data_IF_384609398496
#
_entry.id   IF_384609398496
#
_cell.length_a   1.000
_cell.length_b   1.000
_cell.length_c   1.000
_cell.angle_alpha   90.00
_cell.angle_beta   90.00
_cell.angle_gamma   90.00
#
_symmetry.space_group_name_H-M   'P 1'
#
loop_
_entity.id
_entity.type
_entity.pdbx_description
1 polymer ?
#
# COMPACT_ATOMS: atom_id res chain seq x y z
N UNK A 1 -5.78 35.40 44.33
CA UNK A 1 -4.44 35.47 43.46
C UNK A 1 -4.76 35.54 42.36
N UNK A 2 -4.12 36.55 41.69
CA UNK A 2 -5.20 37.25 39.81
C UNK A 2 -4.73 36.38 39.23
N UNK A 3 -6.20 35.43 38.75
CA UNK A 3 -5.65 34.58 37.02
C UNK A 3 -4.66 34.94 36.22
N UNK A 4 -3.73 33.91 35.68
CA UNK A 4 -2.96 34.16 35.02
C UNK A 4 -3.51 34.80 33.61
N UNK A 5 -3.09 35.79 33.04
CA UNK A 5 -3.88 36.77 31.97
C UNK A 5 -3.87 35.55 30.65
N UNK A 6 -2.86 34.73 30.45
CA UNK A 6 -3.02 33.18 29.51
C UNK A 6 -4.12 32.69 29.68
N UNK A 7 -4.29 32.21 30.79
CA UNK A 7 -5.10 31.35 31.50
C UNK A 7 -6.96 32.26 30.99
N UNK A 8 -7.01 33.51 31.25
CA UNK A 8 -8.23 34.16 31.17
C UNK A 8 -8.33 34.54 29.55
N UNK A 9 -7.14 34.52 28.78
CA UNK A 9 -7.44 34.15 27.33
C UNK A 9 -7.74 33.19 26.79
N UNK A 10 -7.09 32.15 26.85
CA UNK A 10 -7.93 30.88 26.77
C UNK A 10 -9.52 30.20 26.57
N UNK A 11 -9.98 30.99 27.84
CA UNK A 11 -11.37 30.96 28.32
C UNK A 11 -12.06 32.06 27.00
N UNK A 12 -11.82 33.63 26.80
CA UNK A 12 -12.13 33.61 25.83
C UNK A 12 -12.18 33.17 24.48
N UNK A 13 -11.06 32.27 23.88
CA UNK A 13 -10.94 31.17 22.89
C UNK A 13 -11.79 30.57 22.75
N UNK A 14 -12.27 29.46 23.86
CA UNK A 14 -13.06 28.55 24.07
C UNK A 14 -14.14 28.89 23.40
N UNK A 15 -14.56 30.42 24.51
CA UNK A 15 -16.09 31.07 23.86
C UNK A 15 -16.17 31.33 22.54
N UNK A 16 -15.21 31.99 21.73
CA UNK A 16 -15.24 32.08 20.59
C UNK A 16 -15.28 30.72 19.70
N UNK A 17 -15.05 29.67 20.16
CA UNK A 17 -15.26 28.01 19.54
C UNK A 17 -16.55 27.66 19.90
N UNK A 18 -17.02 27.54 21.09
CA UNK A 18 -18.45 27.68 20.96
C UNK A 18 -20.05 28.62 20.23
N UNK A 19 -19.04 29.63 19.99
CA UNK A 19 -20.08 31.00 19.19
C UNK A 19 -20.11 30.38 17.46
N UNK A 20 -18.84 29.87 17.32
CA UNK A 20 -18.31 29.61 15.84
C UNK A 20 -19.17 27.86 15.30
N UNK A 21 -19.40 26.86 16.95
CA UNK A 21 -19.66 25.70 16.59
C UNK A 21 -21.27 26.16 16.28
N UNK A 22 -22.50 26.97 16.99
CA UNK A 22 -23.73 27.27 17.21
C UNK A 22 -24.02 28.06 15.75
N UNK A 23 -22.92 28.71 14.87
CA UNK A 23 -23.17 29.12 13.85
C UNK A 23 -23.11 27.91 12.88
N UNK A 24 -22.29 27.33 13.09
CA UNK A 24 -22.51 26.35 11.99
C UNK A 24 -23.36 25.42 11.88
N UNK A 25 -24.63 25.31 13.10
CA UNK A 25 -25.81 24.13 13.56
C UNK A 25 -26.88 25.13 12.64
N UNK A 26 -26.96 26.61 12.95
CA UNK A 26 -28.29 27.77 12.89
C UNK A 26 -27.99 27.80 11.07
N UNK A 27 -27.32 27.63 10.61
CA UNK A 27 -27.10 27.71 9.09
C UNK A 27 -26.60 26.91 8.33
N UNK A 28 -27.41 26.54 7.07
CA UNK A 28 -27.06 25.76 5.90
C UNK A 28 -25.95 25.92 4.92
N UNK A 29 -24.76 25.75 5.43
CA UNK A 29 -23.58 25.17 5.23
C UNK A 29 -23.24 24.86 3.78
N UNK A 30 -22.75 25.32 2.76
CA UNK A 30 -22.88 25.19 1.39
C UNK A 30 -21.41 23.87 1.14
N UNK A 31 -21.09 23.13 0.30
CA UNK A 31 -20.16 22.28 0.32
C UNK A 31 -18.89 22.82 0.17
N UNK A 32 -18.38 23.51 -0.23
CA UNK A 32 -17.49 24.37 -0.41
C UNK A 32 -17.17 25.43 0.74
N UNK A 33 -18.39 25.92 1.34
CA UNK A 33 -17.70 26.77 2.77
C UNK A 33 -17.73 25.95 3.60
N UNK A 34 -18.40 24.54 3.78
CA UNK A 34 -17.55 23.46 4.67
C UNK A 34 -16.41 22.91 4.59
N UNK A 35 -16.19 22.48 3.30
CA UNK A 35 -14.31 22.62 3.20
C UNK A 35 -13.74 23.43 3.71
N UNK A 36 -13.59 24.52 2.83
CA UNK A 36 -13.20 25.57 4.31
C UNK A 36 -12.71 25.97 5.70
N UNK A 37 -14.17 25.68 5.99
CA UNK A 37 -14.31 25.85 7.66
C UNK A 37 -13.39 24.54 7.64
N UNK A 38 -13.16 23.19 7.56
CA UNK A 38 -12.71 21.97 8.16
C UNK A 38 -11.37 22.52 7.82
N UNK A 39 -10.85 23.08 6.59
CA UNK A 39 -8.94 23.24 6.82
C UNK A 39 -8.82 24.41 7.69
N UNK A 40 -9.51 25.63 7.94
CA UNK A 40 -9.18 26.37 9.08
C UNK A 40 -9.27 26.08 10.40
N UNK A 41 -10.44 24.71 10.80
CA UNK A 41 -10.58 24.56 12.04
C UNK A 41 -8.78 23.23 11.74
N UNK A 42 -8.31 22.50 11.08
CA UNK A 42 -7.08 21.80 11.14
C UNK A 42 -5.80 22.91 11.51
N UNK A 43 -5.70 23.95 10.67
CA UNK A 43 -5.04 25.03 10.79
C UNK A 43 -4.63 25.35 12.11
N UNK A 44 -5.94 25.36 12.93
CA UNK A 44 -6.05 26.22 14.02
C UNK A 44 -5.81 24.77 15.28
N UNK A 45 -5.95 23.56 14.80
CA UNK A 45 -5.57 22.52 15.74
C UNK A 45 -3.95 22.50 15.66
N UNK A 46 -3.46 22.52 14.42
CA UNK A 46 -2.36 22.30 14.00
C UNK A 46 -1.27 23.57 15.40
N UNK A 47 -2.23 24.98 15.36
CA UNK A 47 -1.62 25.94 16.16
C UNK A 47 -1.60 26.00 17.75
N UNK A 48 -2.76 25.35 18.30
CA UNK A 48 -2.94 24.90 19.43
C UNK A 48 -2.35 23.75 20.29
N UNK A 49 -1.62 22.70 19.14
CA UNK A 49 -0.95 21.53 19.63
C UNK A 49 0.35 21.96 20.13
N UNK A 50 0.99 23.15 18.81
CA UNK A 50 2.08 23.60 19.02
C UNK A 50 2.49 24.55 20.17
N UNK A 51 1.29 25.36 20.49
CA UNK A 51 1.27 25.87 21.54
C UNK A 51 1.30 25.20 23.18
N UNK A 52 0.57 24.38 23.38
CA UNK A 52 0.45 23.00 23.95
C UNK A 52 1.78 22.61 24.35
N UNK A 53 2.54 21.96 23.15
CA UNK A 53 4.16 21.55 23.04
C UNK A 53 4.83 22.90 24.00
N UNK A 54 4.76 23.86 23.02
CA UNK A 54 5.36 25.23 24.10
C UNK A 54 5.43 25.44 25.43
N UNK A 55 4.27 25.19 25.93
CA UNK A 55 3.76 25.39 27.56
C UNK A 55 3.68 24.07 28.55
N UNK A 56 4.04 22.94 28.20
CA UNK A 56 4.31 21.93 28.99
C UNK A 56 5.47 21.74 29.03
N UNK A 57 6.34 21.97 30.08
CA UNK A 57 7.50 21.44 31.10
C UNK A 57 7.94 20.09 30.52
N UNK A 58 7.29 19.57 30.45
CA UNK A 58 7.73 17.65 29.70
C UNK A 58 8.13 17.70 28.40
N UNK A 59 8.84 17.22 27.97
CA UNK A 59 9.63 16.05 26.43
C UNK A 59 8.11 15.40 26.54
N UNK A 60 7.85 15.38 24.78
CA UNK A 60 7.27 13.85 25.06
C UNK A 60 8.50 12.67 24.77
N UNK A 61 8.05 11.52 24.74
CA UNK A 61 8.88 10.79 24.54
C UNK A 61 9.44 10.11 23.05
N UNK A 62 10.72 10.34 23.05
CA UNK A 62 11.20 10.16 21.64
C UNK A 62 10.60 8.72 20.68
N UNK A 63 9.27 8.48 21.06
CA UNK A 63 9.10 7.26 20.60
C UNK A 63 7.65 7.40 21.33
N UNK A 64 5.85 7.14 20.34
CA UNK A 64 4.81 6.88 20.42
C UNK A 64 4.09 5.90 19.63
N UNK A 65 3.82 4.63 20.40
CA UNK A 65 2.98 3.43 19.41
C UNK A 65 1.57 3.60 19.65
N UNK A 66 1.11 3.61 18.92
CA UNK A 66 -0.45 3.50 18.82
C UNK A 66 -0.96 1.81 18.79
N UNK A 67 -1.19 0.88 19.54
CA UNK A 67 -1.30 -0.41 19.09
C UNK A 67 -2.21 -0.53 18.25
N UNK A 68 -3.32 0.37 18.18
CA UNK A 68 -4.94 0.44 18.01
C UNK A 68 -4.79 1.13 16.42
N UNK A 69 -3.50 1.34 16.01
CA UNK A 69 -3.69 2.24 14.57
C UNK A 69 -3.76 0.90 13.63
N UNK A 70 -4.85 1.35 12.83
CA UNK A 70 -5.71 -0.06 11.60
C UNK A 70 -4.43 -0.36 10.49
N UNK A 71 -3.09 0.41 10.37
CA UNK A 71 -2.05 0.80 9.34
C UNK A 71 -1.60 -0.61 9.90
N UNK A 72 -0.94 -0.61 11.00
CA UNK A 72 -0.03 -1.39 11.59
C UNK A 72 -0.85 -3.15 11.32
N UNK A 73 -1.69 -3.35 11.19
CA UNK A 73 -2.09 -4.74 10.51
C UNK A 73 -2.28 -4.98 9.35
N UNK A 74 -2.54 -4.19 8.68
CA UNK A 74 -1.52 -4.36 7.11
C UNK A 74 -0.03 -4.99 6.95
N UNK A 75 0.65 -3.96 7.98
CA UNK A 75 1.97 -4.52 8.32
C UNK A 75 2.61 -5.92 8.87
N UNK A 76 1.73 -5.98 9.40
CA UNK A 76 1.68 -7.53 10.38
C UNK A 76 1.50 -8.74 9.40
N UNK A 77 0.34 -8.87 8.63
CA UNK A 77 0.16 -9.46 7.81
C UNK A 77 0.96 -9.93 6.38
N UNK A 78 1.43 -8.06 6.10
CA UNK A 78 2.31 -8.15 5.08
C UNK A 78 3.77 -9.58 5.94
N UNK A 79 4.22 -8.95 7.07
CA UNK A 79 5.19 -9.58 7.46
C UNK A 79 5.03 -11.27 8.01
N UNK A 80 3.92 -11.36 7.97
CA UNK A 80 3.72 -12.69 8.21
C UNK A 80 3.55 -13.61 6.61
N UNK A 81 3.04 -12.79 5.47
CA UNK A 81 3.39 -12.97 4.18
C UNK A 81 4.83 -13.62 3.61
N UNK A 82 5.68 -12.41 4.11
CA UNK A 82 6.94 -12.70 3.82
C UNK A 82 7.42 -13.72 4.42
N UNK A 83 7.17 -13.86 5.63
CA UNK A 83 7.77 -15.05 6.89
C UNK A 83 7.43 -16.46 5.64
N UNK A 84 6.14 -16.59 5.31
CA UNK A 84 5.93 -17.89 4.61
C UNK A 84 6.99 -17.64 3.43
N UNK A 85 7.35 -19.37 3.64
CA UNK A 85 7.70 -20.21 2.74
C UNK A 85 7.40 -20.44 0.96
N UNK A 86 8.27 -19.84 -0.09
CA UNK A 86 7.99 -19.69 -1.36
C UNK A 86 7.67 -21.27 -1.86
N UNK A 87 6.54 -20.99 -2.67
CA UNK A 87 6.29 -21.98 -3.51
C UNK A 87 6.42 -22.10 -5.14
N UNK A 88 6.43 -23.34 -6.06
CA UNK A 88 6.16 -23.15 -7.12
C UNK A 88 5.16 -22.49 -7.59
N UNK A 89 5.07 -21.93 -8.77
CA UNK A 89 3.39 -21.34 -9.07
C UNK A 89 3.14 -22.18 -10.08
N UNK A 90 3.84 -22.71 -10.80
CA UNK A 90 3.28 -23.79 -11.82
C UNK A 90 2.96 -24.98 -10.96
N UNK A 91 3.32 -25.16 -10.29
CA UNK A 91 2.94 -26.82 -9.31
C UNK A 91 1.45 -26.20 -8.37
N UNK A 92 0.89 -24.91 -8.17
CA UNK A 92 0.26 -24.79 -6.99
C UNK A 92 -1.07 -25.44 -6.87
N UNK A 93 -1.17 -26.71 -6.52
CA UNK A 93 -2.28 -27.32 -6.07
C UNK A 93 -3.75 -26.35 -5.11
N UNK A 94 -4.66 -27.21 -5.36
CA UNK A 94 -5.98 -26.37 -4.52
C UNK A 94 -5.77 -26.07 -3.12
N UNK A 95 -6.21 -25.30 -2.30
CA UNK A 95 -6.19 -25.54 -1.04
C UNK A 95 -7.32 -23.82 -0.47
N UNK A 96 -7.93 -24.41 1.02
CA UNK A 96 -8.49 -23.06 1.58
C UNK A 96 -7.81 -22.05 1.89
N UNK A 97 -9.16 -21.06 2.03
CA UNK A 97 -8.37 -19.83 2.26
C UNK A 97 -8.57 -18.55 1.02
N UNK A 98 -9.04 -17.63 2.02
CA UNK A 98 -8.93 -15.95 1.29
C UNK A 98 -7.95 -15.27 1.60
N UNK A 99 -7.09 -14.30 1.08
CA UNK A 99 -6.08 -13.38 1.65
C UNK A 99 -4.87 -12.74 0.81
N UNK A 100 -4.02 -12.74 0.94
CA UNK A 100 -2.86 -11.70 -0.03
C UNK A 100 -2.02 -13.04 -0.03
N UNK A 101 -1.56 -12.59 -1.55
CA UNK A 101 -0.48 -13.12 -2.09
C UNK A 101 0.29 -12.39 -2.97
N UNK A 102 1.64 -12.78 -2.95
CA UNK A 102 2.92 -12.17 -3.86
C UNK A 102 3.54 -13.03 -4.74
N UNK A 103 4.11 -12.68 -5.69
CA UNK A 103 4.59 -13.53 -6.86
C UNK A 103 5.82 -13.02 -7.78
N UNK A 104 6.85 -14.10 -7.44
CA UNK A 104 8.31 -13.83 -7.44
C UNK A 104 8.93 -14.20 -8.54
N UNK A 105 9.78 -14.09 -9.40
CA UNK A 105 10.49 -14.11 -10.45
C UNK A 105 12.15 -14.69 -10.46
N UNK A 106 12.51 -15.85 -10.43
CA UNK A 106 13.64 -16.70 -10.84
C UNK A 106 14.03 -17.34 -11.84
N UNK A 107 13.76 -16.39 -12.77
CA UNK A 107 14.14 -16.88 -14.24
C UNK A 107 15.07 -16.22 -14.85
N UNK A 108 15.48 -16.05 -16.23
CA UNK A 108 16.59 -15.87 -16.92
C UNK A 108 16.36 -14.16 -18.07
N UNK A 109 14.97 -13.60 -18.20
CA UNK A 109 14.47 -12.95 -18.38
C UNK A 109 15.56 -11.29 -18.30
N UNK A 110 15.48 -11.11 -19.20
CA UNK A 110 16.78 -9.46 -18.96
C UNK A 110 16.45 -8.42 -18.15
N UNK A 111 14.67 -8.12 -18.76
CA UNK A 111 14.45 -7.01 -18.15
C UNK A 111 13.40 -7.65 -16.59
N UNK A 112 13.91 -8.77 -16.25
CA UNK A 112 13.66 -8.82 -14.91
C UNK A 112 14.66 -9.44 -13.83
N UNK A 113 15.68 -9.56 -14.73
CA UNK A 113 17.12 -9.72 -14.26
C UNK A 113 17.86 -8.91 -12.41
N UNK A 114 16.96 -8.13 -12.46
CA UNK A 114 17.56 -7.34 -11.13
C UNK A 114 16.57 -7.34 -9.76
N UNK A 115 15.39 -8.44 -10.11
CA UNK A 115 14.47 -9.07 -8.87
C UNK A 115 14.75 -10.64 -8.47
N UNK A 116 15.44 -10.79 -10.19
CA UNK A 116 15.07 -12.76 -10.12
C UNK A 116 16.22 -13.51 -8.56
N UNK A 117 15.18 -13.97 -8.37
CA UNK A 117 15.45 -14.70 -6.90
C UNK A 117 15.91 -13.71 -5.64
N UNK A 118 15.44 -12.50 -6.07
CA UNK A 118 15.28 -11.55 -4.79
C UNK A 118 14.13 -11.84 -3.98
N UNK A 119 13.64 -11.29 -2.51
CA UNK A 119 12.74 -10.92 -2.20
C UNK A 119 11.96 -9.74 -2.64
N UNK A 120 12.32 -9.64 -4.06
CA UNK A 120 11.58 -8.36 -4.27
C UNK A 120 10.14 -8.93 -4.92
N UNK A 121 8.59 -9.08 -5.05
CA UNK A 121 8.13 -9.73 -5.69
C UNK A 121 7.70 -8.93 -6.95
N UNK A 122 7.30 -9.49 -8.06
CA UNK A 122 7.01 -8.59 -9.61
C UNK A 122 5.67 -8.10 -9.58
N UNK A 123 4.74 -9.18 -8.88
CA UNK A 123 3.31 -9.04 -8.42
C UNK A 123 2.63 -8.86 -6.97
N UNK A 124 2.09 -8.02 -6.59
CA UNK A 124 1.44 -8.26 -5.43
C UNK A 124 -0.33 -8.35 -5.78
N UNK A 125 -0.92 -9.79 -4.62
CA UNK A 125 -2.42 -9.35 -4.95
C UNK A 125 -3.11 -9.64 -3.93
N UNK A 126 -4.52 -10.03 -3.96
CA UNK A 126 -5.73 -10.35 -2.89
C UNK A 126 -5.93 -11.32 -3.32
N UNK A 127 -6.76 -11.88 -2.89
CA UNK A 127 -8.41 -12.32 -3.17
C UNK A 127 -9.51 -12.69 -2.01
N UNK A 128 -10.40 -11.86 -2.44
CA UNK A 128 -11.56 -11.91 -1.78
C UNK A 128 -13.01 -13.12 -1.37
N UNK A 129 -13.05 -13.23 -0.25
CA UNK A 129 -13.98 -13.91 0.28
C UNK A 129 -15.23 -13.79 -0.32
N UNK A 130 -16.62 -14.58 -0.27
CA UNK A 130 -17.61 -14.13 -0.28
C UNK A 130 -18.39 -13.69 1.04
N UNK A 131 -19.21 -12.52 1.38
CA UNK A 131 -19.51 -12.04 2.42
C UNK A 131 -18.16 -12.38 3.63
N UNK A 132 -18.67 -12.66 5.21
CA UNK A 132 -18.01 -12.19 6.10
C UNK A 132 -17.46 -14.09 6.77
N UNK A 133 -16.83 -14.87 6.11
CA UNK A 133 -16.68 -16.47 6.47
C UNK A 133 -15.66 -16.23 8.03
N UNK A 134 -15.49 -16.84 8.97
CA UNK A 134 -15.30 -17.20 9.98
C UNK A 134 -13.63 -18.26 10.30
N UNK A 135 -13.54 -19.24 8.92
CA UNK A 135 -13.08 -20.21 8.79
C UNK A 135 -12.45 -19.93 7.38
N UNK A 136 -11.20 -20.09 6.97
CA UNK A 136 -10.49 -20.41 5.85
C UNK A 136 -11.05 -21.93 5.20
N UNK A 137 -11.78 -22.66 5.59
CA UNK A 137 -12.78 -23.50 4.66
C UNK A 137 -13.90 -22.57 4.25
N UNK A 138 -14.76 -21.81 5.25
CA UNK A 138 -15.73 -20.96 4.88
C UNK A 138 -15.05 -20.39 3.28
N UNK A 139 -13.74 -19.67 4.00
CA UNK A 139 -13.60 -18.82 2.32
C UNK A 139 -13.67 -19.58 1.21
N UNK A 140 -13.80 -21.09 1.33
CA UNK A 140 -13.42 -21.30 0.13
C UNK A 140 -11.73 -22.00 -0.79
N UNK A 141 -11.77 -21.45 -2.02
CA UNK A 141 -10.54 -21.61 -2.68
C UNK A 141 -10.24 -19.96 -3.12
N UNK A 142 -10.40 -19.40 -2.43
CA UNK A 142 -10.25 -18.04 -3.36
C UNK A 142 -8.62 -18.03 -3.82
N UNK A 143 -7.84 -17.94 -2.83
CA UNK A 143 -6.21 -17.86 -3.32
C UNK A 143 -5.66 -18.98 -4.16
N UNK A 144 -6.05 -19.61 -3.92
CA UNK A 144 -5.52 -21.11 -4.89
C UNK A 144 -6.14 -20.61 -6.32
N UNK A 145 -7.36 -20.37 -6.51
CA UNK A 145 -8.24 -20.32 -8.27
C UNK A 145 -7.74 -18.95 -8.62
N UNK A 146 -7.43 -17.87 -7.29
CA UNK A 146 -6.78 -16.41 -7.88
C UNK A 146 -5.57 -17.00 -8.91
N UNK A 147 -4.27 -17.49 -8.23
CA UNK A 147 -2.82 -17.93 -8.64
C UNK A 147 -3.29 -18.55 -9.71
N UNK A 148 -3.90 -19.43 -9.53
CA UNK A 148 -3.97 -20.62 -10.87
C UNK A 148 -4.71 -19.92 -12.20
N UNK A 149 -5.50 -18.29 -11.76
CA UNK A 149 -5.91 -17.84 -12.94
C UNK A 149 -4.60 -16.85 -13.30
N UNK A 150 -3.76 -16.18 -12.55
CA UNK A 150 -2.33 -15.87 -13.23
C UNK A 150 -1.36 -16.72 -13.38
N UNK A 151 -1.36 -18.11 -13.28
CA UNK A 151 -0.51 -19.15 -13.88
C UNK A 151 -1.26 -18.76 -15.46
N UNK A 152 -2.45 -19.30 -15.58
CA UNK A 152 -2.67 -19.75 -16.82
C UNK A 152 -2.99 -18.65 -17.66
N UNK A 153 -2.44 -17.52 -17.13
CA UNK A 153 -2.17 -16.11 -17.91
C UNK A 153 -0.81 -16.51 -18.50
N UNK A 154 0.28 -16.28 -17.47
CA UNK A 154 1.48 -16.56 -17.80
C UNK A 154 1.92 -17.68 -18.81
N UNK A 155 1.27 -18.56 -18.77
CA UNK A 155 1.48 -19.91 -19.59
C UNK A 155 0.56 -19.49 -20.65
N UNK A 156 0.28 -18.23 -21.07
CA UNK A 156 -0.49 -18.23 -22.54
C UNK A 156 0.34 -16.93 -23.59
N UNK A 157 1.94 -16.69 -22.56
CA UNK A 157 2.49 -15.27 -23.33
C UNK A 157 3.72 -16.06 -23.60
N UNK A 158 4.35 -15.06 -24.40
CA UNK A 158 5.63 -15.18 -24.65
C UNK A 158 6.77 -14.45 -23.94
N UNK A 159 7.80 -15.03 -24.24
CA UNK A 159 9.18 -14.40 -23.58
C UNK A 159 9.20 -14.69 -21.96
N UNK A 160 8.40 -15.32 -21.11
CA UNK A 160 8.33 -15.89 -19.66
C UNK A 160 7.98 -17.18 -20.01
N UNK A 161 8.55 -18.47 -18.74
CA UNK A 161 8.59 -19.51 -18.76
C UNK A 161 7.34 -19.64 -17.15
N UNK A 162 6.45 -20.55 -17.12
CA UNK A 162 5.63 -20.59 -15.94
C UNK A 162 6.96 -21.00 -14.57
N UNK A 163 7.71 -22.02 -15.02
CA UNK A 163 8.95 -22.73 -14.13
C UNK A 163 9.68 -21.30 -13.50
N UNK A 164 9.80 -20.57 -13.78
CA UNK A 164 10.66 -19.29 -13.48
C UNK A 164 9.75 -17.90 -12.75
N UNK A 165 8.73 -18.82 -11.60
CA UNK A 165 7.96 -18.07 -10.84
C UNK A 165 7.36 -18.95 -9.62
N UNK A 166 7.70 -18.36 -8.36
CA UNK A 166 7.38 -18.74 -7.33
C UNK A 166 6.18 -17.83 -6.71
N UNK A 167 5.39 -18.24 -5.71
CA UNK A 167 4.24 -17.43 -5.07
C UNK A 167 4.46 -17.70 -3.19
N UNK A 168 4.04 -16.52 -2.90
CA UNK A 168 3.91 -17.03 -1.69
C UNK A 168 2.21 -16.23 -1.38
N UNK A 169 1.11 -17.42 -0.58
CA UNK A 169 -0.15 -17.32 -0.22
C UNK A 169 0.07 -17.08 1.47
N UNK A 170 -1.06 -16.73 1.67
CA UNK A 170 -1.62 -16.07 3.47
C UNK A 170 -3.10 -15.90 3.13
N UNK A 171 -3.77 -16.93 3.73
CA UNK A 171 -4.84 -16.88 4.13
C UNK A 171 -5.04 -16.16 5.58
N UNK A 172 -6.33 -14.43 5.58
CA UNK A 172 -6.39 -14.30 6.65
C UNK A 172 -7.85 -13.81 6.53
N UNK A 173 -7.91 -13.39 7.87
CA UNK A 173 -9.36 -13.11 8.05
C UNK A 173 -9.93 -12.00 7.45
N UNK A 174 -11.37 -12.07 7.25
CA UNK A 174 -11.81 -11.22 6.04
C UNK A 174 -11.55 -9.75 7.06
N UNK A 175 -11.56 -8.68 5.77
CA UNK A 175 -11.00 -7.84 6.28
C UNK A 175 -9.51 -7.25 6.32
N UNK A 176 -8.75 -8.23 6.34
CA UNK A 176 -7.53 -7.46 6.86
C UNK A 176 -6.36 -7.62 5.50
N UNK A 177 -6.84 -8.38 4.13
CA UNK A 177 -6.17 -8.36 2.93
C UNK A 177 -5.84 -6.99 2.12
N UNK A 178 -6.93 -6.03 2.32
CA UNK A 178 -6.86 -4.95 1.84
C UNK A 178 -5.70 -4.21 2.47
N UNK A 179 -5.25 -4.16 3.40
CA UNK A 179 -4.35 -2.91 4.47
C UNK A 179 -3.01 -3.89 3.91
N UNK A 180 -3.10 -5.24 3.65
CA UNK A 180 -1.60 -6.16 3.66
C UNK A 180 -1.48 -5.52 2.05
N UNK A 181 -2.24 -5.83 1.12
CA UNK A 181 -1.67 -5.96 -0.29
C UNK A 181 -1.63 -4.78 -0.72
N UNK A 182 -2.18 -3.34 0.23
CA UNK A 182 -2.06 -1.87 -0.27
C UNK A 182 -0.41 -1.89 0.30
N UNK A 183 0.08 -2.72 1.42
CA UNK A 183 1.19 -1.77 2.33
C UNK A 183 2.06 -2.80 1.95
N UNK A 184 2.19 -3.91 0.80
CA UNK A 184 3.35 -4.93 0.50
C UNK A 184 3.57 -4.00 -0.93
N UNK A 185 2.08 -3.78 -1.50
CA UNK A 185 2.60 -2.58 -2.87
C UNK A 185 3.02 -1.76 -2.74
N UNK A 186 2.70 -1.15 -1.62
CA UNK A 186 3.53 0.46 -1.38
C UNK A 186 5.29 0.52 -0.98
N UNK A 187 5.41 -0.79 -0.21
CA UNK A 187 6.90 -1.60 0.36
C UNK A 187 7.60 -1.86 -0.90
N UNK A 188 6.76 -2.66 -2.11
CA UNK A 188 7.88 -3.29 -2.68
C UNK A 188 7.89 -2.78 -4.04
N UNK A 189 6.61 -1.86 -4.54
CA UNK A 189 5.80 -1.38 -5.67
C UNK A 189 6.45 -2.18 -7.18
N UNK A 190 5.73 -3.26 -6.67
CA UNK A 190 5.62 -4.40 -7.93
C UNK A 190 5.60 -4.08 -9.19
N UNK A 191 6.39 -4.31 -10.08
CA UNK A 191 6.42 -3.89 -11.68
C UNK A 191 5.40 -4.38 -12.34
N UNK A 192 4.29 -5.16 -12.20
CA UNK A 192 3.26 -5.30 -13.02
C UNK A 192 2.12 -5.52 -12.37
N UNK A 193 2.02 -4.05 -10.95
CA UNK A 193 0.58 -4.23 -10.44
C UNK A 193 0.37 -2.41 -10.93
N UNK A 194 -0.62 -2.35 -11.06
CA UNK A 194 -1.22 -1.28 -11.83
C UNK A 194 -1.05 0.01 -11.22
N UNK A 195 -0.76 -0.12 -9.88
CA UNK A 195 -0.29 1.17 -8.72
C UNK A 195 0.79 1.45 -9.09
N UNK A 196 1.77 0.48 -9.47
CA UNK A 196 2.96 0.40 -10.11
C UNK A 196 3.03 1.38 -11.41
N UNK A 197 2.43 1.54 -12.43
CA UNK A 197 1.97 2.43 -13.62
C UNK A 197 2.99 1.66 -14.72
N UNK A 198 3.69 0.90 -14.64
CA UNK A 198 4.96 0.51 -15.31
C UNK A 198 4.05 -0.96 -16.12
N UNK A 199 4.19 -2.03 -15.74
CA UNK A 199 4.16 -3.43 -16.72
C UNK A 199 2.80 -3.49 -16.10
N UNK A 200 1.81 -3.18 -16.16
CA UNK A 200 0.57 -3.34 -15.60
C UNK A 200 -0.17 -4.17 -16.63
N UNK A 201 -1.04 -5.37 -16.11
CA UNK A 201 -2.32 -5.65 -17.14
C UNK A 201 -2.04 -7.67 -17.21
N UNK A 202 -1.37 -7.94 -16.35
CA UNK A 202 -1.63 -9.57 -15.83
C UNK A 202 -2.85 -9.98 -14.99
N UNK A 203 -3.59 -9.20 -14.47
CA UNK A 203 -4.79 -9.38 -13.68
C UNK A 203 -5.73 -8.67 -14.53
N UNK A 204 -5.91 -8.19 -15.57
CA UNK A 204 -6.96 -8.14 -16.52
C UNK A 204 -7.29 -9.14 -17.19
N UNK A 205 -8.70 -9.39 -16.83
CA UNK A 205 -10.07 -10.81 -17.35
C UNK A 205 -10.37 -10.16 -19.14
N UNK A 206 -10.02 -11.23 -19.84
CA UNK A 206 -10.59 -11.22 -21.36
C UNK A 206 -12.04 -10.40 -21.03
N UNK A 207 -12.49 -9.35 -20.77
CA UNK A 207 -14.00 -9.13 -21.37
C UNK A 207 -14.42 -9.53 -22.35
N UNK A 208 -15.78 -9.98 -22.58
CA UNK A 208 -16.24 -10.79 -23.83
C UNK A 208 -15.71 -10.13 -25.38
N UNK A 209 -15.79 -10.41 -26.24
CA UNK A 209 -15.62 -9.77 -27.47
C UNK A 209 -16.27 -9.05 -28.09
N UNK A 210 -16.70 -8.04 -27.14
CA UNK A 210 -17.82 -6.80 -27.29
C UNK A 210 -17.32 -5.66 -26.90
N UNK A 211 -16.63 -5.48 -26.19
CA UNK A 211 -15.76 -4.35 -25.29
C UNK A 211 -14.19 -3.93 -26.49
N UNK A 212 -14.72 -3.52 -28.00
CA UNK A 212 -13.63 -3.97 -28.63
C UNK A 212 -12.70 -2.71 -28.83
N UNK A 213 -12.57 -1.75 -27.59
CA UNK A 213 -12.11 -0.80 -27.84
C UNK A 213 -10.56 0.12 -26.68
N UNK A 214 -10.07 -1.34 -26.21
CA UNK A 214 -9.31 -0.96 -25.01
C UNK A 214 -7.95 -1.44 -25.70
N UNK A 215 -6.92 -0.68 -25.19
CA UNK A 215 -5.74 -0.89 -26.09
C UNK A 215 -4.60 -1.64 -25.16
N UNK A 216 -4.20 -2.95 -25.98
CA UNK A 216 -3.56 -3.56 -25.14
C UNK A 216 -2.44 -3.17 -23.95
N UNK A 217 -2.76 -3.97 -22.70
CA UNK A 217 -2.02 -3.77 -22.21
C UNK A 217 -0.24 -3.42 -21.82
N UNK A 218 0.60 -2.53 -20.75
CA UNK A 218 1.32 -3.00 -21.21
C UNK A 218 2.54 -4.44 -21.12
N UNK A 219 1.74 -5.20 -20.17
CA UNK A 219 2.01 -6.22 -20.05
C UNK A 219 1.66 -7.07 -21.01
N UNK A 220 0.66 -7.30 -21.88
CA UNK A 220 0.20 -7.65 -23.13
C UNK A 220 1.27 -7.58 -24.54
N UNK A 221 1.78 -5.95 -24.35
CA UNK A 221 2.60 -5.45 -25.34
C UNK A 221 4.34 -5.93 -24.80
N UNK A 222 5.00 -6.36 -24.27
CA UNK A 222 5.91 -6.90 -23.75
C UNK A 222 5.77 -8.42 -23.75
N UNK A 223 4.71 -9.38 -23.29
CA UNK A 223 4.64 -10.21 -23.33
C UNK A 223 3.01 -10.75 -24.30
N UNK A 224 3.57 -11.30 -25.33
CA UNK A 224 2.43 -11.64 -26.67
C UNK A 224 1.94 -12.84 -26.53
N UNK A 225 0.93 -12.78 -26.78
CA UNK A 225 0.26 -14.49 -26.40
C UNK A 225 -1.55 -14.45 -26.30
N UNK A 226 -1.84 -13.55 -25.05
CA UNK A 226 -3.18 -13.60 -24.61
C UNK A 226 -4.17 -13.22 -25.95
N UNK A 227 -5.05 -13.96 -26.99
CA UNK A 227 -5.20 -13.95 -27.77
C UNK A 227 -6.90 -12.99 -27.77
N UNK A 228 -7.35 -12.60 -26.72
CA UNK A 228 -8.07 -11.07 -26.41
C UNK A 228 -7.15 -9.95 -26.74
N UNK A 229 -5.92 -9.66 -26.77
CA UNK A 229 -5.18 -8.76 -27.09
C UNK A 229 -4.22 -9.29 -28.11
N UNK A 230 -4.43 -9.26 -28.83
CA UNK A 230 -3.95 -9.89 -30.30
C UNK A 230 -4.90 -9.25 -31.17
N UNK A 231 -4.29 -8.08 -31.85
CA UNK A 231 -4.76 -7.24 -33.12
C UNK A 231 -5.23 -5.63 -32.45
N UNK A 232 -5.32 -5.83 -30.77
CA UNK A 232 -5.56 -4.40 -30.58
C UNK A 232 -4.14 -3.53 -30.53
N UNK A 233 -4.58 -2.20 -30.64
CA UNK A 233 -3.32 -1.45 -30.66
C UNK A 233 -2.13 -1.00 -29.16
N UNK A 234 -1.27 -0.90 -29.29
CA UNK A 234 -0.43 -0.46 -28.19
C UNK A 234 -1.09 0.99 -27.64
N UNK A 235 -0.54 0.94 -26.58
CA UNK A 235 -1.01 2.62 -25.57
C UNK A 235 0.60 2.98 -25.53
N UNK A 236 1.48 1.76 -25.64
CA UNK A 236 2.77 2.58 -25.20
C UNK A 236 4.19 0.75 -26.16
N UNK A 237 5.13 1.89 -26.64
CA UNK A 237 6.03 0.86 -27.35
C UNK A 237 6.72 -0.22 -26.36
N UNK A 238 6.77 -1.23 -26.61
CA UNK A 238 8.09 -2.14 -25.77
C UNK A 238 9.36 -1.23 -25.43
N UNK A 239 10.14 -0.38 -26.61
CA UNK A 239 11.04 0.35 -25.61
C UNK A 239 10.82 0.93 -24.46
N UNK A 240 9.54 1.86 -24.54
CA UNK A 240 9.45 2.85 -23.44
C UNK A 240 8.68 1.78 -22.48
N UNK A 241 8.47 1.02 -22.35
CA UNK A 241 8.30 0.28 -21.57
C UNK A 241 9.54 -0.49 -20.55
N UNK A 242 10.44 -0.80 -21.59
CA UNK A 242 11.60 -1.36 -21.03
C UNK A 242 12.37 -0.11 -20.29
N UNK A 243 12.31 0.88 -20.80
CA UNK A 243 13.02 2.22 -20.10
C UNK A 243 12.39 2.68 -18.74
N UNK A 244 11.08 1.97 -18.44
CA UNK A 244 10.68 2.82 -17.83
C UNK A 244 10.69 1.76 -16.51
N UNK A 245 10.96 0.25 -16.91
CA UNK A 245 11.60 -0.94 -16.28
C UNK A 245 12.85 -0.66 -15.60
N UNK A 246 13.89 0.45 -16.42
CA UNK A 246 14.98 -0.02 -16.25
C UNK A 246 15.40 1.40 -15.00
N UNK A 247 14.74 1.97 -15.11
CA UNK A 247 14.43 3.73 -14.25
C UNK A 247 13.67 3.48 -13.32
N UNK A 248 12.77 2.48 -12.95
CA UNK A 248 12.44 1.62 -11.95
C UNK A 248 13.18 0.86 -11.16
N UNK A 249 13.95 -0.05 -11.66
CA UNK A 249 15.17 -0.75 -10.92
C UNK A 249 16.21 0.11 -10.35
N UNK A 250 16.46 1.31 -11.09
CA UNK A 250 17.32 2.42 -10.29
C UNK A 250 17.08 2.64 -9.36
N UNK A 251 15.96 3.17 -9.07
CA UNK A 251 15.25 3.55 -7.87
C UNK A 251 14.93 3.25 -6.81
N UNK A 252 14.36 2.04 -7.09
CA UNK A 252 13.30 1.30 -6.39
C UNK A 252 14.17 0.30 -5.78
N UNK A 253 14.19 -0.09 -3.86
CA UNK A 253 14.64 -0.77 -3.11
C UNK A 253 14.58 -2.62 -3.63
N UNK A 254 15.56 -2.91 -3.96
CA UNK A 254 15.31 -4.19 -4.11
C UNK A 254 15.82 -5.61 -2.88
N UNK A 255 14.81 -6.38 -2.55
CA UNK A 255 15.57 -6.52 -1.26
C UNK A 255 15.83 -7.50 -1.71
N UNK A 256 17.48 -8.68 -1.43
CA UNK A 256 17.89 -9.58 -1.85
C UNK A 256 17.25 -10.75 -1.06
N UNK A 257 17.50 -10.36 0.27
CA UNK A 257 17.23 -11.68 1.24
C UNK A 257 16.52 -11.43 2.28
N UNK A 258 15.23 -12.14 3.31
CA UNK A 258 14.62 -11.93 4.22
C UNK A 258 14.89 -11.17 5.12
N UNK A 259 16.22 -11.18 5.22
CA UNK A 259 16.75 -10.16 6.40
C UNK A 259 16.39 -8.36 6.12
N UNK A 260 16.87 -8.37 4.50
CA UNK A 260 16.70 -6.76 4.43
C UNK A 260 15.33 -6.47 4.02
N UNK A 261 14.49 -7.29 4.14
CA UNK A 261 12.94 -7.06 3.85
C UNK A 261 12.51 -6.61 5.20
N UNK A 262 13.02 -7.49 6.62
CA UNK A 262 12.39 -7.55 7.96
C UNK A 262 12.98 -6.45 8.69
N UNK A 263 14.54 -5.68 7.62
CA UNK A 263 14.94 -4.89 8.32
C UNK A 263 14.22 -3.64 7.91
N UNK A 264 13.31 -3.09 6.61
CA UNK A 264 12.84 -2.60 6.00
C UNK A 264 11.58 -2.13 6.98
N UNK A 265 11.18 -3.56 7.54
CA UNK A 265 9.81 -3.47 8.50
C UNK A 265 9.78 -2.66 9.20
N UNK A 266 11.01 -3.10 10.40
CA UNK A 266 11.36 -2.57 11.54
C UNK A 266 11.66 -1.49 11.57
N UNK A 267 11.98 -0.52 10.29
CA UNK A 267 13.12 0.81 9.76
C UNK A 267 11.19 1.79 9.64
N UNK A 268 10.43 0.83 8.74
CA UNK A 268 8.95 1.29 8.73
C UNK A 268 8.44 2.17 9.83
N UNK A 269 8.46 0.75 11.02
CA UNK A 269 7.63 0.96 12.33
C UNK A 269 8.17 2.20 13.04
N UNK A 270 9.47 2.02 13.29
CA UNK A 270 10.39 3.47 13.77
C UNK A 270 9.97 4.70 13.34
N UNK A 271 9.68 4.49 12.02
CA UNK A 271 9.50 5.85 11.15
C UNK A 271 7.69 6.41 11.59
N UNK A 272 7.23 5.44 11.63
CA UNK A 272 5.50 5.88 12.27
C UNK A 272 5.43 6.16 13.34
N UNK A 273 6.17 6.00 14.51
CA UNK A 273 6.27 5.66 15.44
C UNK A 273 6.84 7.10 16.78
N UNK A 274 7.90 7.62 15.76
CA UNK A 274 7.98 8.93 15.98
C UNK A 274 7.55 10.23 15.66
N UNK A 275 7.74 10.36 17.20
CA UNK A 275 6.96 12.62 17.24
C UNK A 275 7.90 13.33 16.62
N UNK A 276 7.84 13.63 15.26
CA UNK A 276 8.40 14.88 15.07
C UNK A 276 9.48 15.44 15.53
N UNK A 277 10.89 15.21 15.40
CA UNK A 277 11.54 15.88 16.29
C UNK A 277 12.12 16.95 15.48
N UNK A 278 11.89 17.16 14.52
CA UNK A 278 12.50 18.66 13.69
C UNK A 278 11.88 19.56 13.39
N UNK A 279 10.95 19.80 15.13
CA UNK A 279 10.10 21.35 14.66
C UNK A 279 11.59 21.86 15.49
N UNK A 280 12.24 23.08 15.52
CA UNK A 280 12.88 23.58 15.78
C UNK A 280 12.58 24.27 16.82
N UNK A 281 11.22 24.66 16.71
CA UNK A 281 11.26 24.99 18.36
C UNK A 281 10.92 24.13 19.69
N UNK A 282 10.99 23.12 19.45
CA UNK A 282 11.40 21.88 20.39
C UNK A 282 12.66 21.67 20.99
N UNK A 283 13.55 22.84 20.98
CA UNK A 283 14.86 22.66 21.60
C UNK A 283 14.42 23.28 22.93
N UNK A 284 14.10 22.91 24.27
CA UNK A 284 14.25 24.16 25.13
C UNK A 284 15.84 25.03 25.26
N UNK A 285 15.90 26.16 25.64
CA UNK A 285 16.69 27.18 25.06
C UNK A 285 17.84 26.76 26.44
N UNK A 286 19.27 26.64 26.59
CA UNK A 286 20.19 26.35 26.87
C UNK A 286 19.92 27.45 28.17
N UNK A 287 19.70 27.01 29.61
CA UNK A 287 20.02 27.32 30.51
C UNK A 287 21.35 28.64 30.97
N UNK A 288 21.15 29.32 31.14
CA UNK A 288 23.04 30.09 31.05
C UNK A 288 22.90 30.10 33.20
#
# INVERSE_FOLDING_TARGET
MARNPSVTKASTILAEIEELLAATEADGLTNPARRQLVNRVDDMRDRLERLTRKIDPNELPDAFFDPAEPSLIGNFVALALVAQDRKSLGELGRFYGSGVYAIYYTGDNSLYAPISGSETPIYVGKADPKGNPKTAIDQGTKLADRLNEHRRNIEKVDGIAIEDFDCRALAVQTGYQAAAESHLIRMFRPIWNNETGILYGLGKHGDAATTRANNKSPFDTVHPGRKWAEGNPENQTVAEIEEKVRQHFADATIFSDRNAVLQAFVDNIRREDRLDSDDEAARPEPSD
#
